data_IF_280456706385
#
_entry.id   IF_280456706385
#
_cell.length_a   1.000
_cell.length_b   1.000
_cell.length_c   1.000
_cell.angle_alpha   90.00
_cell.angle_beta   90.00
_cell.angle_gamma   90.00
#
_symmetry.space_group_name_H-M   'P 1'
#
loop_
_entity.id
_entity.type
_entity.pdbx_description
1 polymer ?
#
# COMPACT_ATOMS: atom_id res chain seq x y z
N UNK A 1 -6.68 29.11 23.04
CA UNK A 1 -7.41 29.19 21.86
C UNK A 1 -6.88 27.57 20.75
N UNK A 2 -7.81 27.24 20.11
CA UNK A 2 -7.70 26.30 19.10
C UNK A 2 -7.55 27.23 17.68
N UNK A 3 -6.64 26.78 16.77
CA UNK A 3 -6.72 27.11 15.40
C UNK A 3 -7.99 27.10 14.56
N UNK A 4 -8.32 27.76 13.26
CA UNK A 4 -9.04 27.96 12.38
C UNK A 4 -8.44 28.75 11.60
N UNK A 5 -9.13 28.79 10.28
CA UNK A 5 -9.10 28.96 8.96
C UNK A 5 -10.35 29.98 8.98
N UNK A 6 -10.29 31.16 7.63
CA UNK A 6 -11.12 31.65 7.51
C UNK A 6 -10.76 32.09 5.75
N UNK A 7 -11.58 32.12 5.05
CA UNK A 7 -11.53 32.06 3.27
C UNK A 7 -11.70 33.64 3.54
N UNK A 8 -10.91 34.35 2.67
CA UNK A 8 -11.45 35.86 2.21
C UNK A 8 -12.00 36.11 1.08
N UNK A 9 -12.27 37.16 1.01
CA UNK A 9 -13.02 37.62 -0.62
C UNK A 9 -12.09 37.40 -1.87
N UNK A 10 -11.16 37.62 -1.19
CA UNK A 10 -10.03 37.33 -2.46
C UNK A 10 -9.32 35.83 -2.47
N UNK A 11 -9.76 34.92 -1.81
CA UNK A 11 -9.56 33.23 -2.13
C UNK A 11 -8.56 33.10 -1.47
N UNK A 12 -7.76 34.08 -0.46
CA UNK A 12 -6.54 33.40 0.62
C UNK A 12 -7.53 32.87 2.27
N UNK A 13 -6.48 31.84 2.52
CA UNK A 13 -6.63 31.32 3.72
C UNK A 13 -5.79 31.87 4.82
N UNK A 14 -6.60 32.58 5.82
CA UNK A 14 -5.42 33.20 7.21
C UNK A 14 -6.29 32.27 7.96
N UNK A 15 -5.00 31.97 8.82
CA UNK A 15 -5.15 31.62 10.04
C UNK A 15 -5.63 32.36 11.23
N UNK A 16 -6.58 32.29 12.22
CA UNK A 16 -7.33 32.50 13.41
C UNK A 16 -7.47 31.62 14.34
N UNK A 17 -7.26 32.47 15.45
CA UNK A 17 -7.23 31.39 16.67
C UNK A 17 -8.55 31.68 17.67
N UNK A 18 -9.32 30.83 17.69
CA UNK A 18 -10.71 30.64 18.22
C UNK A 18 -10.75 30.55 19.19
N UNK A 19 -11.31 30.79 20.27
CA UNK A 19 -11.44 30.19 21.91
C UNK A 19 -12.66 28.69 21.72
N UNK A 20 -13.41 28.50 20.63
CA UNK A 20 -14.61 27.41 20.54
C UNK A 20 -13.41 26.07 19.52
N UNK A 21 -12.13 26.59 18.83
CA UNK A 21 -11.66 25.61 18.41
C UNK A 21 -10.99 24.60 19.24
N UNK A 22 -10.73 23.23 19.16
CA UNK A 22 -10.06 22.17 19.79
C UNK A 22 -8.48 22.75 19.66
N UNK A 23 -7.81 22.42 21.33
CA UNK A 23 -6.38 22.74 21.34
C UNK A 23 -5.94 21.68 20.01
N UNK A 24 -4.66 21.70 18.96
CA UNK A 24 -4.12 21.46 18.83
C UNK A 24 -3.06 20.67 19.48
N UNK A 25 -2.00 19.77 18.89
CA UNK A 25 -0.57 19.88 20.25
C UNK A 25 0.33 20.71 19.67
N UNK A 26 0.59 21.28 20.52
CA UNK A 26 2.29 22.30 20.50
C UNK A 26 3.08 22.02 19.11
N UNK A 27 3.45 21.21 18.64
CA UNK A 27 4.70 20.85 17.48
C UNK A 27 3.74 21.06 16.14
N UNK A 28 2.45 20.42 16.39
CA UNK A 28 1.34 20.59 15.06
C UNK A 28 0.85 22.55 14.88
N UNK A 29 0.75 22.71 16.05
CA UNK A 29 0.17 24.39 15.99
C UNK A 29 1.25 24.63 15.30
N UNK A 30 2.71 24.80 15.70
CA UNK A 30 3.94 25.48 15.47
C UNK A 30 4.27 25.31 14.07
N UNK A 31 4.31 24.19 13.37
CA UNK A 31 4.03 23.49 11.90
C UNK A 31 3.15 24.22 11.46
N UNK A 32 2.05 24.24 11.36
CA UNK A 32 0.92 24.91 10.67
C UNK A 32 1.11 26.78 11.09
N UNK A 33 1.34 27.32 12.15
CA UNK A 33 1.30 28.76 11.85
C UNK A 33 2.58 29.41 11.02
N UNK A 34 3.93 28.09 10.89
CA UNK A 34 5.07 28.52 10.23
C UNK A 34 4.65 28.54 9.01
N UNK A 35 3.94 27.36 8.21
CA UNK A 35 3.50 26.88 7.06
C UNK A 35 2.65 28.46 6.17
N UNK A 36 1.32 28.59 7.34
CA UNK A 36 0.65 29.44 6.95
C UNK A 36 1.53 31.18 7.06
N UNK A 37 2.39 31.17 7.67
CA UNK A 37 2.99 32.34 7.60
C UNK A 37 4.07 32.54 6.47
N UNK A 38 4.19 31.65 5.84
CA UNK A 38 4.85 31.39 4.22
C UNK A 38 3.70 31.66 3.59
N UNK A 39 2.75 31.38 3.38
CA UNK A 39 1.40 31.94 2.60
C UNK A 39 0.20 30.65 2.48
N UNK A 40 -0.46 30.36 2.12
CA UNK A 40 -1.85 30.00 1.82
C UNK A 40 -1.24 28.64 1.36
N UNK A 41 -0.19 28.46 -0.10
CA UNK A 41 -0.15 27.60 -0.39
C UNK A 41 0.53 26.60 0.37
N UNK A 42 1.67 27.32 1.25
CA UNK A 42 2.65 26.44 1.90
C UNK A 42 1.38 25.82 3.20
N UNK A 43 0.64 26.34 3.73
CA UNK A 43 -0.45 26.36 4.46
C UNK A 43 -0.97 24.86 4.50
N UNK A 44 -1.54 24.89 3.01
CA UNK A 44 -2.34 24.19 2.43
C UNK A 44 -1.44 22.67 1.96
N UNK A 45 -0.26 23.18 1.85
CA UNK A 45 0.39 21.83 1.51
C UNK A 45 1.09 21.30 3.00
N UNK A 46 1.73 21.90 3.83
CA UNK A 46 1.00 21.41 5.16
C UNK A 46 0.41 20.38 5.68
N UNK A 47 -0.91 21.12 5.36
CA UNK A 47 -2.12 20.18 5.95
C UNK A 47 -2.02 19.39 5.50
N UNK A 48 -2.09 18.96 4.18
CA UNK A 48 -2.70 17.78 3.24
C UNK A 48 -1.34 17.01 2.85
N UNK A 49 -0.35 17.55 2.94
CA UNK A 49 0.97 16.54 2.99
C UNK A 49 1.29 16.37 3.90
N UNK A 50 1.78 16.66 5.04
CA UNK A 50 2.27 16.70 6.01
C UNK A 50 1.63 16.45 7.25
N UNK A 51 0.54 17.08 7.65
CA UNK A 51 -0.67 16.42 8.54
C UNK A 51 -1.55 15.70 8.34
N UNK A 52 -1.14 14.30 7.50
CA UNK A 52 -1.90 13.54 7.51
C UNK A 52 -2.38 12.78 8.62
N UNK A 53 -3.64 12.23 9.01
CA UNK A 53 -3.71 11.43 10.09
C UNK A 53 -3.70 12.21 11.34
N UNK A 54 -3.38 13.59 11.32
CA UNK A 54 -3.45 14.37 12.64
C UNK A 54 -4.58 14.29 13.02
N UNK A 55 -5.46 14.92 13.97
CA UNK A 55 -6.50 15.01 14.59
C UNK A 55 -6.11 16.89 14.38
N UNK A 56 -7.35 16.92 13.50
CA UNK A 56 -7.61 18.95 13.20
C UNK A 56 -8.91 19.00 13.95
N UNK A 57 -9.05 20.32 13.56
CA UNK A 57 -10.26 21.31 14.15
C UNK A 57 -11.19 20.50 12.57
N UNK A 58 -12.86 20.72 12.35
CA UNK A 58 -13.14 20.77 11.43
C UNK A 58 -12.87 21.14 10.11
N UNK A 59 -12.73 22.81 10.58
CA UNK A 59 -12.33 23.78 9.11
C UNK A 59 -10.75 23.49 9.11
N UNK A 60 -10.05 23.09 9.85
CA UNK A 60 -8.30 23.02 9.09
C UNK A 60 -8.61 21.20 8.61
N UNK A 61 -9.34 19.97 9.04
CA UNK A 61 -9.87 19.24 8.30
C UNK A 61 -10.04 19.52 6.89
N UNK A 62 -11.24 20.42 6.47
CA UNK A 62 -11.96 20.11 5.64
C UNK A 62 -10.52 20.76 4.43
N UNK A 63 -10.05 22.15 4.81
CA UNK A 63 -9.02 22.01 3.86
C UNK A 63 -7.53 21.33 3.41
N UNK A 64 -7.22 20.42 4.46
CA UNK A 64 -6.42 19.41 4.61
C UNK A 64 -7.00 18.47 3.19
N UNK A 65 -8.40 18.28 3.59
CA UNK A 65 -8.73 17.51 2.62
C UNK A 65 -9.09 17.82 1.35
N UNK A 66 -8.94 18.77 1.14
CA UNK A 66 -8.69 19.48 -0.65
C UNK A 66 -7.47 19.31 -0.89
N UNK A 67 -6.11 19.07 -0.16
CA UNK A 67 -5.06 19.39 -0.43
C UNK A 67 -4.53 17.24 -0.51
N UNK A 68 -4.98 16.95 0.29
CA UNK A 68 -4.43 15.74 0.17
C UNK A 68 -5.39 15.16 -1.27
N UNK A 69 -6.28 15.62 -1.69
CA UNK A 69 -6.70 15.14 -2.76
C UNK A 69 -5.76 15.62 -3.81
N UNK A 70 -5.00 16.94 -4.33
CA UNK A 70 -3.91 17.61 -4.98
C UNK A 70 -2.46 16.49 -4.51
N UNK A 71 -2.09 16.20 -3.52
CA UNK A 71 -1.24 15.00 -3.49
C UNK A 71 -1.73 13.95 -3.57
N UNK A 72 -2.78 13.73 -3.29
CA UNK A 72 -3.11 12.32 -4.09
C UNK A 72 -3.36 12.08 -5.49
N UNK A 73 -3.65 13.12 -6.69
CA UNK A 73 -3.14 13.04 -7.92
C UNK A 73 -1.88 13.28 -8.38
N UNK A 74 -0.60 14.43 -7.37
CA UNK A 74 0.68 14.12 -7.36
C UNK A 74 1.09 12.39 -7.69
N UNK A 75 0.74 11.45 -7.17
CA UNK A 75 1.10 10.51 -6.73
C UNK A 75 1.11 9.37 -8.06
N UNK A 76 -0.04 10.02 -8.80
CA UNK A 76 -0.79 9.18 -9.42
C UNK A 76 -0.23 10.08 -11.08
N UNK A 77 0.80 10.80 -11.13
CA UNK A 77 1.30 11.51 -12.43
C UNK A 77 2.90 10.42 -12.62
N UNK A 78 2.72 10.01 -14.47
CA UNK A 78 3.44 8.94 -15.14
C UNK A 78 5.19 9.30 -14.45
N UNK A 79 5.32 10.73 -14.70
CA UNK A 79 6.63 11.09 -15.05
C UNK A 79 7.53 12.51 -13.73
N UNK A 80 6.77 12.20 -12.45
CA UNK A 80 6.80 13.29 -11.30
C UNK A 80 8.56 13.15 -11.13
N UNK A 81 9.27 12.42 -11.41
CA UNK A 81 10.50 12.11 -11.51
C UNK A 81 12.02 12.99 -12.45
N UNK A 82 10.56 12.45 -13.53
CA UNK A 82 12.05 12.86 -14.58
C UNK A 82 11.60 14.46 -14.96
N UNK A 83 10.12 14.59 -14.80
CA UNK A 83 9.80 16.33 -15.18
C UNK A 83 9.05 16.94 -13.80
N UNK A 84 10.58 17.33 -12.77
CA UNK A 84 10.52 18.39 -11.62
C UNK A 84 9.59 19.59 -12.28
N UNK A 85 9.81 20.41 -13.38
CA UNK A 85 9.16 21.20 -13.86
C UNK A 85 8.13 21.74 -14.16
N UNK A 86 7.17 20.34 -14.49
CA UNK A 86 6.13 20.24 -15.50
C UNK A 86 4.70 19.49 -14.63
N UNK A 87 5.19 18.99 -13.44
CA UNK A 87 4.26 18.61 -12.75
C UNK A 87 2.99 19.61 -12.24
N UNK A 88 1.85 19.25 -13.28
CA UNK A 88 0.48 20.58 -13.21
C UNK A 88 -0.40 18.93 -12.91
N UNK A 89 -1.13 19.35 -12.21
CA UNK A 89 -2.10 18.37 -11.81
C UNK A 89 -3.71 19.83 -12.22
N UNK A 90 -4.17 18.55 -12.94
CA UNK A 90 -5.48 19.73 -13.52
C UNK A 90 -6.23 19.45 -12.53
N UNK A 91 -7.14 20.46 -12.10
CA UNK A 91 -8.13 20.94 -11.63
C UNK A 91 -9.32 19.35 -11.38
N UNK A 92 -9.61 19.05 -10.50
CA UNK A 92 -10.27 17.96 -10.59
C UNK A 92 -11.88 18.37 -11.30
N UNK A 93 -12.42 17.28 -12.15
CA UNK A 93 -12.97 16.98 -12.95
C UNK A 93 -14.43 16.69 -12.59
N UNK A 94 -15.19 16.56 -12.87
CA UNK A 94 -16.41 15.81 -12.28
C UNK A 94 -17.36 16.04 -11.21
N UNK A 95 -17.54 17.15 -10.99
CA UNK A 95 -17.95 18.17 -9.97
C UNK A 95 -17.66 18.06 -8.95
N UNK A 96 -16.62 17.81 -8.62
CA UNK A 96 -16.23 16.90 -6.92
C UNK A 96 -15.75 18.44 -6.72
N UNK A 97 -15.04 20.08 -6.85
CA UNK A 97 -15.45 21.08 -6.28
C UNK A 97 -16.33 21.30 -5.91
N UNK A 98 -17.19 21.13 -6.50
CA UNK A 98 -18.78 21.25 -6.23
C UNK A 98 -19.65 20.99 -5.03
N UNK A 99 -19.28 19.61 -5.08
CA UNK A 99 -19.28 18.53 -3.87
C UNK A 99 -18.51 19.08 -2.53
N UNK A 100 -17.42 19.52 -2.60
CA UNK A 100 -16.72 20.10 -1.96
C UNK A 100 -16.83 21.38 -1.32
N UNK A 101 -17.57 22.32 -1.72
CA UNK A 101 -18.21 23.87 -1.68
C UNK A 101 -19.69 23.07 -1.20
N UNK A 102 -20.08 22.93 -1.30
CA UNK A 102 -22.02 22.09 -0.57
C UNK A 102 -21.18 21.86 0.56
N UNK A 103 -19.77 20.87 0.92
CA UNK A 103 -19.65 20.29 2.04
C UNK A 103 -19.20 21.33 3.18
N UNK A 104 -19.02 22.55 2.74
CA UNK A 104 -18.15 23.66 3.79
C UNK A 104 -18.51 23.54 4.89
N UNK A 105 -17.95 23.31 5.92
CA UNK A 105 -18.18 23.87 7.57
C UNK A 105 -18.89 25.02 7.42
N UNK A 106 -19.27 24.68 9.05
CA UNK A 106 -19.35 26.40 9.64
C UNK A 106 -17.97 27.16 10.28
N UNK A 107 -17.76 28.24 9.16
CA UNK A 107 -16.51 28.75 9.34
C UNK A 107 -16.53 30.54 8.69
N UNK A 108 -15.01 31.21 9.08
CA UNK A 108 -15.62 32.27 8.87
C UNK A 108 -15.33 32.80 6.95
N UNK A 109 -15.79 33.23 6.21
CA UNK A 109 -15.77 33.13 5.34
C UNK A 109 -15.95 32.04 4.73
N UNK A 110 -16.99 31.55 4.81
CA UNK A 110 -17.94 30.25 4.54
C UNK A 110 -18.67 30.57 3.15
N UNK A 111 -19.18 31.77 3.39
CA UNK A 111 -19.74 32.16 2.36
C UNK A 111 -18.99 32.55 0.31
N UNK A 112 -18.02 32.56 0.84
CA UNK A 112 -16.45 32.54 -0.24
C UNK A 112 -16.42 31.14 -0.68
N UNK A 113 -16.62 29.98 0.10
CA UNK A 113 -16.17 28.72 -0.59
C UNK A 113 -17.61 28.26 -1.82
N UNK A 114 -16.56 28.65 -2.64
CA UNK A 114 -16.86 28.59 -4.34
C UNK A 114 -16.17 27.20 -4.90
N UNK A 115 -16.82 26.96 -5.99
CA UNK A 115 -16.22 25.67 -6.76
C UNK A 115 -14.87 26.53 -7.50
N UNK A 116 -15.22 27.95 -8.01
CA UNK A 116 -14.26 28.62 -8.58
C UNK A 116 -12.99 28.79 -7.44
N UNK A 117 -13.29 29.58 -6.15
CA UNK A 117 -12.60 29.49 -4.87
C UNK A 117 -11.95 28.33 -4.81
N UNK A 118 -12.08 27.06 -4.60
CA UNK A 118 -11.70 26.04 -4.61
C UNK A 118 -10.83 25.38 -5.74
N UNK A 119 -11.29 25.92 -6.65
CA UNK A 119 -10.46 25.84 -8.23
C UNK A 119 -9.10 26.74 -7.78
N UNK A 120 -8.85 27.94 -7.80
CA UNK A 120 -7.74 29.22 -7.24
C UNK A 120 -7.15 28.58 -6.35
N UNK A 121 -7.70 27.92 -4.96
CA UNK A 121 -6.59 27.12 -3.56
C UNK A 121 -6.04 26.17 -4.72
N UNK A 122 -6.49 25.36 -5.65
CA UNK A 122 -6.09 24.24 -5.89
C UNK A 122 -4.25 24.98 -7.18
N UNK A 123 -5.26 25.96 -7.98
CA UNK A 123 -3.58 26.35 -8.38
C UNK A 123 -2.24 26.74 -7.59
N UNK A 124 -2.96 27.52 -6.38
CA UNK A 124 -2.06 28.14 -5.71
C UNK A 124 -1.15 26.90 -5.01
N UNK A 125 -2.11 26.06 -4.69
CA UNK A 125 -1.16 24.83 -3.56
C UNK A 125 -0.13 24.15 -5.19
N UNK A 126 -0.85 24.10 -6.43
CA UNK A 126 0.07 23.34 -7.25
C UNK A 126 1.15 24.37 -7.61
N UNK A 127 1.63 25.80 -7.90
CA UNK A 127 2.38 26.53 -7.69
C UNK A 127 3.29 26.48 -6.35
N UNK A 128 2.91 26.56 -5.38
CA UNK A 128 3.80 25.75 -4.10
C UNK A 128 4.18 24.83 -3.89
N UNK A 129 3.59 23.78 -4.86
CA UNK A 129 4.29 22.24 -4.39
C UNK A 129 5.47 22.43 -5.99
N UNK A 130 5.35 22.98 -6.84
CA UNK A 130 6.27 23.37 -7.69
C UNK A 130 7.81 24.11 -7.25
N UNK A 131 7.30 25.24 -6.88
CA UNK A 131 8.76 25.77 -6.20
C UNK A 131 8.65 25.12 -4.73
N UNK A 132 8.26 24.46 -4.28
CA UNK A 132 8.85 24.12 -2.91
C UNK A 132 9.98 22.63 -3.32
N UNK A 133 9.75 21.77 -4.52
CA UNK A 133 9.86 21.14 -4.80
C UNK A 133 11.23 20.98 -5.97
N UNK A 134 11.21 22.11 -6.64
CA UNK A 134 12.08 22.97 -7.69
C UNK A 134 13.67 23.02 -6.19
N UNK A 135 12.91 23.99 -5.62
CA UNK A 135 13.88 24.12 -4.33
C UNK A 135 14.46 23.41 -3.57
N UNK A 136 14.09 21.75 -3.05
CA UNK A 136 14.18 21.47 -2.23
C UNK A 136 15.18 20.22 -3.78
N UNK A 137 15.49 19.96 -4.64
CA UNK A 137 16.28 19.57 -5.49
C UNK A 137 16.17 18.21 -5.53
N UNK A 138 15.21 17.47 -4.65
CA UNK A 138 14.65 16.17 -4.57
C UNK A 138 13.64 15.81 -5.57
N UNK A 139 13.90 14.43 -5.95
CA UNK A 139 12.94 13.78 -6.49
C UNK A 139 11.32 13.89 -6.15
N UNK A 140 10.04 13.65 -6.72
CA UNK A 140 8.39 13.92 -6.35
C UNK A 140 8.61 12.66 -5.31
N UNK A 141 8.71 11.25 -5.19
CA UNK A 141 8.69 10.69 -4.07
C UNK A 141 9.62 10.53 -3.17
N UNK A 142 11.03 11.72 -3.04
CA UNK A 142 11.44 11.91 -1.70
C UNK A 142 10.95 13.04 -1.30
N UNK A 143 10.21 13.74 -2.13
CA UNK A 143 9.78 15.01 -1.54
C UNK A 143 8.29 14.79 -0.90
N UNK A 144 7.67 13.99 -1.02
CA UNK A 144 6.50 13.59 -0.59
C UNK A 144 6.86 11.99 0.53
N UNK A 145 7.99 11.74 0.51
CA UNK A 145 8.59 11.41 1.76
C UNK A 145 8.54 11.96 3.01
N UNK A 146 9.14 12.97 2.61
CA UNK A 146 9.95 13.98 3.83
C UNK A 146 8.67 14.87 4.17
N UNK A 147 7.57 15.03 3.16
CA UNK A 147 6.09 15.32 4.26
C UNK A 147 5.32 14.38 5.07
N UNK A 148 5.21 13.08 4.36
CA UNK A 148 4.51 12.15 5.04
C UNK A 148 5.47 10.79 4.49
N UNK A 149 5.47 9.59 5.29
CA UNK A 149 5.74 8.79 4.31
C UNK A 149 4.87 7.65 3.60
N UNK A 150 3.75 8.24 4.43
CA UNK A 150 2.12 7.38 4.20
C UNK A 150 2.22 7.51 2.32
N UNK A 151 2.39 8.51 1.91
CA UNK A 151 2.32 9.37 0.36
C UNK A 151 2.98 7.95 -0.63
N UNK A 152 4.08 7.23 -0.11
CA UNK A 152 4.92 6.24 -0.95
C UNK A 152 3.66 5.15 -1.24
N UNK A 153 2.51 5.07 -0.16
CA UNK A 153 1.73 3.86 -0.38
C UNK A 153 0.55 4.39 -1.45
N UNK A 154 0.23 5.48 -1.81
CA UNK A 154 -0.92 5.78 -2.74
C UNK A 154 -0.15 5.53 -4.44
N UNK A 155 -1.42 4.90 -5.03
CA UNK A 155 -1.03 4.48 -6.47
C UNK A 155 -0.35 3.33 -6.58
N UNK A 156 0.03 2.81 -5.11
CA UNK A 156 0.05 1.03 -5.75
C UNK A 156 -0.54 0.12 -5.86
N UNK A 157 -0.08 -1.01 -6.76
CA UNK A 157 -1.22 -2.12 -6.54
C UNK A 157 -0.48 -3.03 -5.91
N UNK A 158 -1.65 -3.82 -5.22
CA UNK A 158 -1.16 -4.67 -4.13
C UNK A 158 -1.63 -5.94 -4.24
N UNK A 159 -0.80 -7.16 -4.20
CA UNK A 159 -1.55 -8.50 -4.34
C UNK A 159 -2.04 -8.89 -3.08
N UNK A 160 -2.74 -9.13 -2.87
CA UNK A 160 -3.34 -9.45 -1.45
C UNK A 160 -3.86 -11.17 -1.71
N UNK A 161 -3.04 -12.15 -1.18
CA UNK A 161 -3.10 -13.55 -0.54
C UNK A 161 -3.90 -13.49 0.90
N UNK A 162 -5.23 -13.97 0.93
CA UNK A 162 -5.63 -14.57 2.26
C UNK A 162 -6.02 -16.19 2.36
N UNK A 163 -6.32 -16.40 3.63
CA UNK A 163 -6.72 -18.07 3.75
C UNK A 163 -8.47 -17.88 3.65
N UNK A 164 -8.73 -19.23 3.08
CA UNK A 164 -10.45 -19.20 3.16
C UNK A 164 -10.80 -20.61 3.28
N UNK A 165 -10.27 -20.39 4.70
CA UNK A 165 -10.58 -22.29 5.50
C UNK A 165 -11.64 -23.14 5.29
N UNK A 166 -12.59 -22.29 4.40
CA UNK A 166 -14.04 -22.71 4.47
C UNK A 166 -14.61 -23.57 3.13
N UNK A 167 -13.43 -23.15 1.85
CA UNK A 167 -12.89 -23.84 0.69
C UNK A 167 -11.60 -24.92 0.70
N UNK A 168 -12.28 -26.44 0.83
CA UNK A 168 -11.30 -27.08 0.62
C UNK A 168 -10.20 -27.24 -0.93
N UNK A 169 -10.92 -27.36 -1.60
CA UNK A 169 -10.43 -27.14 -2.74
C UNK A 169 -9.59 -25.97 -3.59
N UNK A 170 -9.76 -24.62 -2.92
CA UNK A 170 -9.19 -23.57 -3.30
C UNK A 170 -8.98 -22.54 -1.64
N UNK A 171 -8.41 -23.04 -0.90
CA UNK A 171 -8.35 -22.58 0.42
C UNK A 171 -7.74 -21.50 0.48
N UNK A 172 -7.19 -20.49 -0.45
CA UNK A 172 -6.69 -19.53 -0.84
C UNK A 172 -7.79 -18.15 -1.54
N UNK A 173 -7.85 -17.08 -1.16
CA UNK A 173 -8.47 -16.40 -1.99
C UNK A 173 -7.51 -15.09 -2.96
N UNK A 174 -7.25 -14.71 -3.96
CA UNK A 174 -5.99 -13.72 -4.43
C UNK A 174 -7.24 -12.68 -4.74
N UNK A 175 -6.46 -11.68 -4.67
CA UNK A 175 -7.61 -10.33 -5.27
C UNK A 175 -6.51 -8.95 -5.18
N UNK A 176 -6.14 -8.33 -6.40
CA UNK A 176 -5.55 -7.19 -7.15
C UNK A 176 -6.25 -6.00 -6.30
N UNK A 177 -6.17 -4.99 -5.85
CA UNK A 177 -6.26 -3.57 -5.03
C UNK A 177 -5.53 -2.69 -5.33
N UNK A 178 -5.78 -1.58 -5.64
CA UNK A 178 -4.40 -0.57 -4.99
C UNK A 178 -5.02 0.27 -4.39
N UNK A 179 -4.11 1.45 -3.94
CA UNK A 179 -4.54 2.84 -2.93
C UNK A 179 -5.03 3.93 -3.62
N UNK A 180 -5.99 4.31 -3.34
CA UNK A 180 -6.91 5.05 -4.22
C UNK A 180 -6.32 6.57 -3.28
N UNK A 181 -6.59 6.15 -2.18
CA UNK A 181 -6.33 7.53 -1.45
C UNK A 181 -5.68 7.41 0.31
N UNK A 182 -5.23 8.31 1.03
CA UNK A 182 -4.86 8.08 2.15
C UNK A 182 -6.53 8.46 2.97
N UNK A 183 -7.02 8.06 4.04
CA UNK A 183 -7.86 8.63 4.79
C UNK A 183 -7.70 9.57 5.71
N UNK A 184 -8.45 10.31 6.31
CA UNK A 184 -8.37 11.09 7.67
C UNK A 184 -6.91 10.99 8.33
N UNK A 185 -7.14 9.69 8.97
CA UNK A 185 -6.35 8.90 10.10
C UNK A 185 -5.27 8.86 9.30
N UNK A 186 -4.50 8.87 8.42
CA UNK A 186 -3.55 8.11 7.36
C UNK A 186 -3.21 6.61 6.55
N UNK A 187 -4.52 6.24 6.83
CA UNK A 187 -5.25 4.57 6.74
C UNK A 187 -4.93 4.37 5.40
N UNK A 188 -4.00 3.56 4.21
CA UNK A 188 -4.02 3.45 2.96
C UNK A 188 -6.02 3.03 2.44
N UNK A 189 -6.55 3.83 2.27
CA UNK A 189 -7.80 3.23 0.84
C UNK A 189 -7.60 1.98 0.05
N UNK A 190 -7.32 1.04 0.06
CA UNK A 190 -7.60 0.04 -0.93
C UNK A 190 -9.23 -0.48 -1.39
N UNK A 191 -8.96 -0.05 -2.65
CA UNK A 191 -9.77 -0.55 -3.92
C UNK A 191 -9.73 -1.52 -4.84
N UNK A 192 -10.80 -2.47 -4.97
CA UNK A 192 -10.23 -3.51 -6.29
C UNK A 192 -10.07 -2.86 -7.38
N UNK A 193 -8.62 -3.77 -7.93
CA UNK A 193 -8.38 -3.23 -9.06
C UNK A 193 -9.13 -3.07 -10.65
N UNK A 194 -10.09 -3.82 -10.24
CA UNK A 194 -11.35 -3.96 -11.68
C UNK A 194 -12.16 -2.53 -11.15
N UNK A 195 -12.20 -1.66 -9.93
CA UNK A 195 -13.01 -0.74 -9.84
C UNK A 195 -12.28 0.54 -10.98
N UNK A 196 -10.62 0.73 -10.89
CA UNK A 196 -9.91 1.39 -11.58
C UNK A 196 -10.27 1.18 -13.22
N UNK A 197 -10.57 0.44 -13.62
CA UNK A 197 -11.46 0.07 -14.96
C UNK A 197 -12.93 1.13 -14.87
N UNK A 198 -13.37 0.93 -14.17
CA UNK A 198 -15.05 1.31 -14.64
C UNK A 198 -14.63 3.13 -13.69
N UNK A 199 -13.69 3.28 -12.95
CA UNK A 199 -13.57 5.14 -12.55
C UNK A 199 -13.20 5.39 -13.66
N UNK A 200 -11.79 5.10 -14.49
CA UNK A 200 -10.65 5.52 -15.16
C UNK A 200 -11.29 5.27 -16.97
N UNK A 201 -12.36 4.83 -17.07
CA UNK A 201 -13.02 4.65 -18.68
C UNK A 201 -13.08 5.20 -19.64
N UNK A 202 -12.76 7.02 -18.86
CA UNK A 202 -12.93 8.06 -19.55
C UNK A 202 -11.50 8.30 -20.31
N UNK A 203 -11.51 9.12 -21.54
CA UNK A 203 -11.01 9.09 -22.29
C UNK A 203 -9.32 10.43 -21.53
N UNK A 204 -10.10 11.18 -20.31
CA UNK A 204 -9.13 11.73 -19.53
C UNK A 204 -8.53 11.30 -18.94
N UNK A 205 -8.78 9.95 -18.01
CA UNK A 205 -8.28 9.19 -17.33
C UNK A 205 -6.90 7.87 -17.25
N UNK A 206 -7.30 7.63 -18.82
CA UNK A 206 -6.64 6.56 -19.64
C UNK A 206 -5.13 6.50 -19.13
N UNK A 207 -4.30 7.72 -18.82
CA UNK A 207 -3.25 7.70 -18.55
C UNK A 207 -3.12 7.26 -16.93
N UNK A 208 -4.18 7.60 -16.40
CA UNK A 208 -3.45 7.32 -14.67
C UNK A 208 -3.64 6.03 -14.45
N UNK A 209 -4.64 5.14 -15.36
CA UNK A 209 -4.98 3.55 -15.81
C UNK A 209 -3.89 2.98 -15.84
N UNK A 210 -2.98 3.23 -17.11
CA UNK A 210 -2.05 2.91 -17.34
C UNK A 210 -0.54 2.90 -16.39
N UNK A 211 -0.75 3.94 -15.86
CA UNK A 211 0.46 4.38 -14.16
C UNK A 211 0.23 3.33 -13.43
N UNK A 212 -1.19 3.14 -13.09
CA UNK A 212 -1.83 2.18 -12.32
C UNK A 212 -1.01 0.70 -12.66
N UNK A 213 -1.03 0.68 -13.46
CA UNK A 213 -0.90 -1.03 -14.64
C UNK A 213 0.67 -1.36 -14.74
N UNK A 214 1.34 -0.12 -14.38
CA UNK A 214 2.45 -0.15 -15.16
C UNK A 214 3.44 -1.43 -13.78
N UNK A 215 3.24 -1.36 -12.79
CA UNK A 215 3.70 -2.16 -11.88
C UNK A 215 3.24 -3.56 -12.50
N UNK A 216 2.44 -4.13 -13.04
CA UNK A 216 1.66 -5.05 -13.16
C UNK A 216 2.39 -5.80 -14.10
N UNK A 217 2.41 -5.01 -15.27
CA UNK A 217 2.70 -5.04 -16.84
C UNK A 217 4.31 -5.68 -16.64
N UNK A 218 4.93 -4.68 -16.01
CA UNK A 218 6.73 -5.24 -15.67
C UNK A 218 6.82 -6.55 -15.05
N UNK A 219 5.74 -6.98 -13.41
CA UNK A 219 6.02 -8.03 -13.17
C UNK A 219 5.50 -9.27 -14.47
N UNK A 220 4.43 -8.91 -15.05
CA UNK A 220 3.86 -9.80 -15.92
C UNK A 220 4.77 -9.94 -16.75
N UNK A 221 5.86 -9.44 -17.38
CA UNK A 221 7.36 -10.00 -17.97
C UNK A 221 7.99 -11.02 -17.84
N UNK A 222 8.26 -11.21 -16.24
CA UNK A 222 8.90 -11.86 -15.92
C UNK A 222 8.47 -13.30 -15.10
N UNK A 223 7.10 -13.35 -14.31
CA UNK A 223 5.72 -13.94 -14.06
C UNK A 223 4.77 -14.66 -14.87
N UNK A 224 5.18 -15.62 -15.77
CA UNK A 224 4.28 -16.58 -17.09
C UNK A 224 2.64 -16.16 -16.68
N UNK A 225 2.71 -17.07 -15.18
CA UNK A 225 1.42 -16.59 -14.94
C UNK A 225 0.49 -15.38 -14.77
N UNK A 226 1.26 -14.58 -14.14
CA UNK A 226 0.79 -13.25 -13.97
C UNK A 226 0.22 -12.51 -15.44
N UNK A 227 1.21 -13.16 -16.60
CA UNK A 227 1.14 -12.45 -17.83
C UNK A 227 -0.44 -13.16 -18.57
N UNK A 228 -0.47 -14.51 -18.21
CA UNK A 228 -1.74 -15.26 -18.54
C UNK A 228 -3.12 -14.32 -17.84
N UNK A 229 -3.05 -13.77 -16.51
CA UNK A 229 -3.70 -13.39 -16.02
C UNK A 229 -4.20 -12.11 -16.23
N UNK A 230 -3.43 -11.20 -17.18
CA UNK A 230 -3.51 -9.77 -17.13
C UNK A 230 -4.10 -10.29 -18.51
N UNK A 231 -3.70 -11.02 -19.38
CA UNK A 231 -4.56 -10.97 -20.62
C UNK A 231 -5.60 -11.77 -20.44
N UNK A 232 -6.49 -12.53 -19.83
CA UNK A 232 -7.56 -13.05 -19.92
C UNK A 232 -8.58 -12.03 -19.27
N UNK A 233 -8.03 -10.63 -18.14
CA UNK A 233 -8.34 -10.10 -17.39
C UNK A 233 -9.10 -10.34 -16.03
N UNK A 234 -8.51 -11.53 -15.59
CA UNK A 234 -8.73 -12.32 -14.32
C UNK A 234 -8.08 -11.56 -12.94
N UNK A 235 -7.11 -10.78 -13.79
CA UNK A 235 -6.40 -9.66 -12.10
C UNK A 235 -7.67 -8.75 -11.53
N UNK A 236 -8.47 -8.42 -12.36
CA UNK A 236 -9.20 -7.55 -12.00
C UNK A 236 -10.25 -8.11 -11.46
N UNK A 237 -10.57 -9.45 -10.93
CA UNK A 237 -11.89 -10.15 -10.13
C UNK A 237 -10.91 -10.86 -9.27
N UNK A 238 -11.80 -11.00 -7.86
CA UNK A 238 -11.02 -12.23 -6.89
C UNK A 238 -11.29 -13.42 -7.16
N UNK A 239 -10.32 -13.90 -6.95
CA UNK A 239 -10.05 -15.23 -7.53
C UNK A 239 -9.83 -16.75 -6.16
N UNK A 240 -10.19 -17.74 -6.79
CA UNK A 240 -10.05 -18.88 -5.34
C UNK A 240 -9.23 -19.60 -6.12
N UNK A 241 -8.21 -20.07 -5.18
CA UNK A 241 -6.73 -20.08 -5.80
C UNK A 241 -6.67 -21.01 -4.79
N UNK A 242 -6.10 -22.76 -5.80
CA UNK A 242 -5.66 -23.83 -5.08
C UNK A 242 -4.38 -23.85 -4.10
N UNK A 243 -3.53 -24.09 -3.33
CA UNK A 243 -2.48 -24.44 -2.86
C UNK A 243 -1.34 -24.04 -3.93
N UNK A 244 -1.08 -25.08 -5.22
CA UNK A 244 -0.24 -24.56 -5.97
C UNK A 244 0.22 -23.27 -6.54
N UNK A 245 -1.42 -22.45 -7.10
CA UNK A 245 -1.46 -21.38 -7.38
C UNK A 245 -0.53 -20.51 -6.06
N UNK A 246 -1.00 -20.58 -5.24
CA UNK A 246 -0.39 -19.77 -3.81
C UNK A 246 1.15 -19.94 -4.07
N UNK A 247 1.46 -21.13 -4.47
CA UNK A 247 3.13 -21.36 -3.99
C UNK A 247 3.78 -20.72 -5.12
N UNK A 248 3.01 -20.99 -6.21
CA UNK A 248 3.79 -20.36 -7.06
C UNK A 248 3.94 -18.57 -6.87
N UNK A 249 2.68 -18.19 -6.83
CA UNK A 249 2.65 -16.73 -6.03
C UNK A 249 3.78 -16.52 -5.32
N UNK A 250 3.93 -17.09 -3.92
CA UNK A 250 4.79 -17.27 -3.42
C UNK A 250 6.23 -16.90 -3.80
N UNK A 251 7.08 -17.98 -4.18
CA UNK A 251 7.36 -17.64 -5.20
C UNK A 251 8.38 -16.57 -5.99
N UNK A 252 7.62 -16.36 -6.51
CA UNK A 252 7.80 -14.84 -7.43
C UNK A 252 7.45 -13.50 -6.50
N UNK A 253 7.36 -13.72 -5.42
CA UNK A 253 7.24 -12.77 -4.63
C UNK A 253 8.32 -11.69 -4.77
N UNK A 254 9.88 -11.95 -4.75
CA UNK A 254 10.91 -10.98 -5.09
C UNK A 254 10.80 -10.48 -6.34
N UNK A 255 10.30 -11.03 -6.93
CA UNK A 255 9.93 -10.69 -8.90
C UNK A 255 9.00 -9.72 -8.81
N UNK A 256 7.60 -10.09 -7.97
CA UNK A 256 6.21 -8.88 -8.02
C UNK A 256 7.08 -7.32 -7.07
N UNK A 257 8.09 -7.53 -6.16
CA UNK A 257 8.32 -6.52 -5.35
C UNK A 257 9.07 -6.11 -5.88
N UNK A 258 9.94 -6.16 -6.64
CA UNK A 258 11.04 -5.46 -7.24
C UNK A 258 10.57 -4.34 -8.69
N UNK A 259 9.43 -5.60 -9.04
CA UNK A 259 8.18 -4.99 -9.87
C UNK A 259 7.75 -3.47 -9.15
N UNK A 260 7.37 -3.36 -8.14
CA UNK A 260 6.69 -1.86 -7.81
C UNK A 260 5.11 -2.73 -7.14
N UNK A 261 4.96 -3.93 -6.84
CA UNK A 261 4.12 -4.53 -6.60
C UNK A 261 4.41 -4.81 -4.95
N UNK A 262 3.14 -4.07 -4.11
CA UNK A 262 2.62 -4.78 -3.14
C UNK A 262 2.24 -5.92 -2.64
N UNK A 263 3.16 -6.80 -2.13
CA UNK A 263 2.46 -8.04 -1.71
C UNK A 263 2.08 -7.82 -0.41
N UNK A 264 0.98 -8.81 0.02
CA UNK A 264 0.04 -9.18 1.41
C UNK A 264 0.03 -10.33 1.26
N UNK A 265 0.07 -10.75 2.47
CA UNK A 265 -0.54 -12.52 2.72
C UNK A 265 -0.86 -12.31 4.08
N UNK A 266 -1.25 -13.54 4.37
CA UNK A 266 -1.85 -14.13 6.20
C UNK A 266 -0.76 -13.65 6.95
N UNK A 267 -1.53 -12.68 7.84
CA UNK A 267 -0.62 -12.30 8.67
C UNK A 267 -0.24 -13.58 9.87
N UNK A 268 -0.09 -14.49 9.73
CA UNK A 268 0.42 -15.82 10.38
C UNK A 268 2.22 -15.85 9.77
N UNK A 269 2.10 -15.35 8.84
CA UNK A 269 3.57 -15.79 7.72
C UNK A 269 4.22 -15.28 7.87
N UNK A 270 5.46 -15.48 7.93
CA UNK A 270 6.47 -15.03 8.98
C UNK A 270 7.79 -14.35 7.61
N UNK A 271 7.92 -12.95 7.62
CA UNK A 271 9.05 -12.87 6.05
C UNK A 271 8.05 -13.36 4.56
N UNK A 272 6.65 -13.02 4.79
CA UNK A 272 5.44 -13.25 3.83
C UNK A 272 5.89 -15.00 3.00
N UNK A 273 6.18 -15.51 3.87
CA UNK A 273 5.66 -17.50 3.79
C UNK A 273 5.60 -17.88 4.62
N UNK A 274 4.84 -19.27 4.47
CA UNK A 274 4.93 -19.94 5.20
C UNK A 274 5.56 -20.74 6.12
N UNK A 275 5.64 -21.84 7.19
CA UNK A 275 6.32 -22.20 7.64
C UNK A 275 7.57 -23.26 7.23
N UNK A 276 8.78 -23.38 7.13
CA UNK A 276 9.19 -24.20 6.00
C UNK A 276 9.68 -25.53 6.97
N UNK A 277 9.47 -26.81 6.31
CA UNK A 277 9.93 -28.07 7.23
C UNK A 277 11.19 -27.82 7.14
N UNK A 278 11.79 -28.58 8.12
CA UNK A 278 13.51 -28.37 7.94
C UNK A 278 13.46 -30.25 8.38
N UNK A 279 14.81 -30.61 7.99
CA UNK A 279 15.31 -32.20 7.90
C UNK A 279 16.17 -31.87 8.90
N UNK A 280 16.85 -32.71 9.76
CA UNK A 280 17.30 -32.67 10.84
C UNK A 280 17.93 -34.07 10.70
N UNK A 281 19.39 -34.09 10.62
CA UNK A 281 19.61 -36.09 9.97
C UNK A 281 20.35 -35.91 11.65
N UNK A 282 20.50 -36.72 12.70
CA UNK A 282 21.33 -36.89 13.56
C UNK A 282 22.23 -38.20 13.12
N UNK A 283 23.44 -37.89 13.34
CA UNK A 283 24.21 -39.49 12.95
C UNK A 283 24.85 -39.40 14.44
N UNK A 284 24.86 -40.45 15.12
CA UNK A 284 25.47 -41.31 16.13
C UNK A 284 25.15 -41.06 17.35
N UNK A 285 23.16 -41.04 17.34
CA UNK A 285 22.56 -41.06 18.77
C UNK A 285 23.12 -42.37 19.92
N UNK A 286 23.62 -43.39 19.58
CA UNK A 286 23.97 -44.49 20.33
C UNK A 286 25.76 -44.44 20.56
N UNK A 287 25.81 -44.64 21.52
CA UNK A 287 27.33 -45.22 21.36
C UNK A 287 27.87 -46.27 21.03
N UNK A 288 28.63 -46.67 19.66
CA UNK A 288 28.99 -47.79 19.45
C UNK A 288 30.01 -49.08 20.22
N UNK A 289 28.86 -49.64 20.94
CA UNK A 289 29.13 -50.79 21.97
C UNK A 289 30.59 -51.73 21.81
N UNK A 290 31.12 -51.55 20.21
CA UNK A 290 32.35 -52.48 19.94
C UNK A 290 33.00 -51.84 18.93
N UNK A 291 34.56 -51.07 19.23
CA UNK A 291 35.43 -50.93 18.27
C UNK A 291 35.85 -51.77 17.60
N UNK A 292 35.45 -51.86 16.28
CA UNK A 292 35.72 -52.72 15.03
C UNK A 292 35.19 -51.66 13.91
N UNK A 293 35.88 -51.88 13.05
CA UNK A 293 36.22 -51.43 11.79
C UNK A 293 34.67 -51.46 10.88
N UNK A 294 33.88 -51.95 11.79
CA UNK A 294 31.76 -51.89 10.68
C UNK A 294 31.28 -51.38 11.94
N UNK A 295 31.55 -49.91 12.20
CA UNK A 295 30.86 -49.42 13.13
C UNK A 295 29.76 -48.56 12.29
N UNK A 296 28.31 -49.04 12.19
CA UNK A 296 27.12 -48.79 10.97
C UNK A 296 27.18 -47.33 11.66
N UNK A 297 26.92 -46.28 11.22
CA UNK A 297 26.22 -45.03 11.65
C UNK A 297 24.87 -45.19 11.89
N UNK A 298 24.36 -45.27 13.11
CA UNK A 298 22.99 -44.83 13.05
C UNK A 298 22.44 -43.69 12.97
N UNK A 299 21.77 -43.43 11.64
CA UNK A 299 21.08 -42.34 11.46
C UNK A 299 19.35 -42.19 11.77
N UNK A 300 19.46 -40.95 12.24
CA UNK A 300 18.12 -41.25 13.28
C UNK A 300 17.30 -39.77 12.20
N UNK A 301 16.90 -39.20 11.40
CA UNK A 301 16.18 -38.59 10.55
C UNK A 301 14.94 -37.84 11.41
N UNK A 302 14.67 -36.56 11.46
CA UNK A 302 13.60 -36.36 12.08
C UNK A 302 13.17 -34.85 11.38
N UNK A 303 11.95 -34.73 11.26
CA UNK A 303 11.25 -33.67 9.74
C UNK A 303 10.48 -33.16 11.17
N UNK A 304 11.17 -31.64 11.00
CA UNK A 304 9.98 -30.44 12.24
C UNK A 304 9.53 -29.54 11.21
N UNK A 305 8.46 -28.67 11.75
CA UNK A 305 8.17 -27.84 11.17
C UNK A 305 8.54 -26.02 12.91
N UNK A 306 9.55 -25.38 12.31
CA UNK A 306 10.10 -24.65 13.50
C UNK A 306 10.73 -25.94 14.56
N UNK A 307 10.36 -25.83 15.68
CA UNK A 307 10.59 -26.41 17.01
C UNK A 307 9.80 -28.51 17.05
N UNK A 308 8.65 -28.32 16.32
CA UNK A 308 7.75 -29.05 16.74
C UNK A 308 7.96 -30.46 15.89
N UNK A 309 8.41 -31.26 16.08
CA UNK A 309 8.42 -32.61 15.07
C UNK A 309 7.54 -33.41 14.92
N UNK A 310 7.61 -33.71 13.11
CA UNK A 310 6.08 -33.98 12.51
C UNK A 310 6.20 -35.81 13.08
N UNK A 311 5.17 -36.27 13.69
CA UNK A 311 4.96 -37.51 13.06
C UNK A 311 4.85 -38.47 11.58
N UNK A 312 5.32 -39.77 11.96
CA UNK A 312 4.84 -40.42 10.32
C UNK A 312 4.66 -40.53 9.79
N UNK A 313 2.99 -39.95 9.75
CA UNK A 313 1.76 -39.62 9.33
C UNK A 313 1.60 -38.65 8.64
N UNK A 314 2.50 -37.50 9.02
CA UNK A 314 2.59 -35.80 8.93
C UNK A 314 3.62 -36.11 7.87
N UNK A 315 4.37 -36.77 8.06
CA UNK A 315 5.72 -36.65 6.67
C UNK A 315 5.01 -37.40 5.80
N UNK A 316 3.98 -38.76 5.68
CA UNK A 316 3.48 -39.06 4.43
C UNK A 316 2.37 -38.07 3.88
N UNK A 317 1.80 -37.37 4.74
CA UNK A 317 0.90 -36.56 4.11
C UNK A 317 1.73 -35.29 3.68
N UNK A 318 2.72 -34.74 3.70
CA UNK A 318 3.66 -34.10 3.04
C UNK A 318 4.10 -34.54 1.74
N UNK A 319 4.58 -35.69 1.90
CA UNK A 319 5.46 -36.23 0.50
C UNK A 319 3.80 -36.42 -0.05
N UNK A 320 3.27 -36.71 0.12
CA UNK A 320 1.65 -37.03 -0.99
C UNK A 320 1.45 -35.51 -1.42
N UNK A 321 1.74 -34.71 -0.78
CA UNK A 321 1.20 -33.31 -1.56
C UNK A 321 2.14 -32.74 -2.36
N UNK A 322 1.32 -32.61 -3.84
CA UNK A 322 2.49 -32.17 -5.25
C UNK A 322 2.09 -30.28 -5.10
N UNK A 323 1.40 -30.09 -4.04
CA UNK A 323 0.98 -28.29 -4.72
C UNK A 323 2.35 -27.44 -3.91
N UNK A 324 3.22 -27.66 -3.40
CA UNK A 324 4.21 -27.31 -2.48
C UNK A 324 3.93 -26.46 -1.11
N UNK A 325 2.68 -26.52 -0.72
CA UNK A 325 1.79 -26.43 0.50
C UNK A 325 1.21 -27.69 1.03
N UNK A 326 1.32 -27.71 2.04
CA UNK A 326 0.53 -28.54 3.03
C UNK A 326 -0.03 -27.96 4.33
N UNK A 327 -1.19 -28.58 4.82
CA UNK A 327 -1.72 -28.11 5.71
C UNK A 327 -1.41 -28.90 6.99
N UNK A 328 -0.67 -29.07 8.07
CA UNK A 328 -0.35 -29.39 9.35
C UNK A 328 -0.65 -28.65 10.34
N UNK A 329 -1.58 -29.59 11.48
CA UNK A 329 -1.62 -28.81 12.42
C UNK A 329 -2.71 -27.42 12.87
N UNK A 330 -3.27 -26.98 11.56
CA UNK A 330 -4.21 -26.06 11.31
C UNK A 330 -2.91 -24.83 10.85
N UNK A 331 -2.09 -25.18 10.60
CA UNK A 331 -1.03 -24.06 9.97
C UNK A 331 -0.30 -24.54 8.33
N UNK A 332 -0.07 -23.69 7.30
CA UNK A 332 0.18 -23.66 6.48
C UNK A 332 1.88 -24.06 5.99
N UNK A 333 2.25 -25.11 5.09
CA UNK A 333 3.75 -25.51 5.22
C UNK A 333 4.33 -25.50 4.27
N UNK A 334 5.57 -24.88 3.93
CA UNK A 334 5.86 -24.83 2.59
C UNK A 334 6.63 -26.58 2.74
N UNK A 335 6.33 -26.81 1.15
CA UNK A 335 7.11 -28.31 1.70
C UNK A 335 8.27 -28.17 -0.13
N UNK A 336 9.00 -28.62 -0.15
CA UNK A 336 10.19 -28.60 -0.77
C UNK A 336 10.03 -30.95 -1.20
N UNK A 337 9.53 -30.99 -1.99
CA UNK A 337 9.42 -32.53 -2.55
C UNK A 337 10.88 -33.07 -2.56
N UNK A 338 11.47 -32.20 -3.22
CA UNK A 338 13.27 -32.52 -3.53
C UNK A 338 13.83 -32.81 -2.04
N UNK A 339 14.01 -31.96 -1.37
CA UNK A 339 14.68 -31.81 -0.09
C UNK A 339 13.83 -32.87 0.96
N UNK A 340 12.92 -33.43 0.62
CA UNK A 340 12.50 -34.39 1.47
C UNK A 340 12.50 -35.92 1.14
N UNK A 341 12.93 -35.85 -0.26
CA UNK A 341 13.32 -37.33 -0.93
C UNK A 341 14.64 -37.98 -0.87
N UNK A 342 15.38 -37.29 -0.20
CA UNK A 342 17.10 -37.21 0.25
C UNK A 342 17.55 -38.78 0.02
#
# INVERSE_FOLDING_TARGET
MGLSLMLTPHGKLLLEEREDAPALGEEVEKRVREAFGRGTGAGLLQLGGGEVGTILSPVLAYFRDLAQQYVTAVCSLPDAEEQRDKVTVPAPGGGMLEELAAAAPLMAGAEYVTEESLGGLWQVLGETFRNELAASGESVQEFLKRLNPAWNLVGRVHFNLAENRKDEEAPFAFLATYTDRLSAQARAQHLPLGQALRQYAGSADREKLLNLLLPVQRAAESCSWLKSMVETGEIFHPLRWRPRDAFRFLADVPVLEGAGVVVRVPAGWSARRPSKVQVKATVGGRQPSVLGGNALLDFELSVSVGDETLTAAEIEQLLSSMAGLSMIRGRWVEVDPDRLRG
#
